data_IF_561904192559
#
_entry.id   IF_561904192559
#
_cell.length_a   1.000
_cell.length_b   1.000
_cell.length_c   1.000
_cell.angle_alpha   90.00
_cell.angle_beta   90.00
_cell.angle_gamma   90.00
#
_symmetry.space_group_name_H-M   'P 1'
#
loop_
_entity.id
_entity.type
_entity.pdbx_description
1 polymer ?
#
# COMPACT_ATOMS: atom_id res chain seq x y z
N UNK A 1 -60.04 8.59 -11.84
CA UNK A 1 -58.67 9.05 -12.93
C UNK A 1 -57.36 8.65 -12.29
N UNK A 2 -57.34 6.99 -12.13
CA UNK A 2 -56.01 6.55 -11.89
C UNK A 2 -54.85 6.96 -12.18
N UNK A 3 -53.71 7.95 -11.82
CA UNK A 3 -52.72 8.02 -12.66
C UNK A 3 -51.66 6.87 -12.13
N UNK A 4 -51.52 6.21 -13.17
CA UNK A 4 -50.32 4.52 -13.61
C UNK A 4 -48.56 5.59 -13.46
N UNK A 5 -48.02 5.46 -12.34
CA UNK A 5 -46.63 5.81 -12.10
C UNK A 5 -46.00 4.55 -12.80
N UNK A 6 -45.56 5.50 -14.05
CA UNK A 6 -44.76 4.72 -14.73
C UNK A 6 -43.28 3.87 -13.81
N UNK A 7 -42.91 2.72 -13.74
CA UNK A 7 -41.85 2.35 -12.80
C UNK A 7 -40.67 3.20 -12.85
N UNK A 8 -40.33 4.11 -12.43
CA UNK A 8 -39.03 5.01 -12.39
C UNK A 8 -37.61 3.47 -12.83
N UNK A 9 -37.11 3.73 -13.89
CA UNK A 9 -36.19 2.87 -14.69
C UNK A 9 -34.64 3.11 -13.27
N UNK A 10 -35.39 2.09 -12.68
CA UNK A 10 -33.81 1.57 -11.93
C UNK A 10 -33.19 1.45 -12.59
N UNK A 11 -31.95 2.21 -11.51
CA UNK A 11 -30.62 2.64 -12.05
C UNK A 11 -30.30 1.27 -11.84
N UNK A 12 -29.65 0.45 -13.12
CA UNK A 12 -29.14 -1.30 -13.08
C UNK A 12 -27.73 -0.87 -12.03
N UNK A 13 -27.09 0.26 -11.94
CA UNK A 13 -25.97 0.51 -11.10
C UNK A 13 -26.16 0.62 -9.95
N UNK A 14 -27.44 1.05 -9.13
CA UNK A 14 -27.67 0.93 -7.47
C UNK A 14 -28.37 0.40 -7.26
N UNK A 15 -27.54 -0.70 -6.40
CA UNK A 15 -28.53 -1.72 -5.56
C UNK A 15 -28.63 -1.72 -4.47
N UNK A 16 -29.93 -1.21 -4.19
CA UNK A 16 -31.31 -0.86 -2.89
C UNK A 16 -31.50 -1.98 -1.82
N UNK A 17 -31.55 -3.10 -2.92
CA UNK A 17 -31.65 -5.16 -1.65
C UNK A 17 -30.49 -5.73 -2.03
N UNK A 18 -29.66 -5.31 -0.55
CA UNK A 18 -28.57 -6.49 -0.32
C UNK A 18 -28.38 -6.62 0.96
N UNK A 19 -28.39 -7.94 1.19
CA UNK A 19 -28.76 -9.21 2.20
C UNK A 19 -27.80 -10.12 2.31
N UNK A 20 -26.06 -9.64 2.05
CA UNK A 20 -25.23 -10.58 1.88
C UNK A 20 -25.55 -12.29 2.93
N UNK A 21 -25.53 -11.96 4.08
CA UNK A 21 -25.89 -12.88 5.42
C UNK A 21 -27.24 -13.78 5.04
N UNK A 22 -28.33 -13.34 4.05
CA UNK A 22 -29.17 -14.34 3.80
C UNK A 22 -28.52 -15.59 2.70
N UNK A 23 -28.10 -17.03 3.29
CA UNK A 23 -28.02 -17.88 2.38
C UNK A 23 -28.58 -18.09 1.01
N UNK A 24 -29.39 -17.49 0.92
CA UNK A 24 -30.70 -17.75 0.13
C UNK A 24 -30.23 -16.98 -1.50
N UNK A 25 -30.26 -15.84 -1.26
CA UNK A 25 -29.91 -14.48 -1.16
C UNK A 25 -28.75 -14.27 -2.02
N UNK A 26 -27.49 -15.01 -1.20
CA UNK A 26 -26.32 -15.31 -1.34
C UNK A 26 -26.24 -16.64 -2.62
N UNK A 27 -26.73 -17.17 -2.50
CA UNK A 27 -26.55 -18.51 -3.53
C UNK A 27 -26.83 -18.09 -5.14
N UNK A 28 -28.19 -17.63 -5.08
CA UNK A 28 -28.70 -16.93 -5.86
C UNK A 28 -28.06 -15.79 -6.81
N UNK A 29 -28.01 -14.87 -6.16
CA UNK A 29 -27.51 -13.41 -6.62
C UNK A 29 -26.39 -12.47 -5.92
N UNK A 30 -26.11 -12.82 -4.92
CA UNK A 30 -25.04 -12.29 -4.41
C UNK A 30 -23.87 -12.50 -4.27
N UNK A 31 -23.22 -14.07 -4.39
CA UNK A 31 -21.79 -14.30 -4.96
C UNK A 31 -21.33 -13.66 -6.30
N UNK A 32 -22.68 -13.80 -7.35
CA UNK A 32 -22.20 -12.95 -8.40
C UNK A 32 -21.78 -11.99 -8.58
N UNK A 33 -22.50 -11.00 -7.55
CA UNK A 33 -22.34 -9.40 -7.88
C UNK A 33 -20.88 -8.89 -7.22
N UNK A 34 -21.09 -9.81 -5.74
CA UNK A 34 -19.79 -9.53 -5.04
C UNK A 34 -18.26 -9.96 -5.52
N UNK A 35 -18.30 -11.00 -6.31
CA UNK A 35 -17.38 -11.49 -7.17
C UNK A 35 -16.61 -10.89 -8.31
N UNK A 36 -17.95 -10.24 -9.43
CA UNK A 36 -17.89 -9.01 -10.21
C UNK A 36 -17.01 -7.89 -9.84
N UNK A 37 -17.72 -7.42 -8.56
CA UNK A 37 -17.04 -6.34 -7.51
C UNK A 37 -15.48 -6.55 -7.58
N UNK A 38 -15.54 -7.41 -6.91
CA UNK A 38 -13.96 -7.70 -6.33
C UNK A 38 -13.02 -7.77 -7.52
N UNK A 39 -13.41 -8.73 -8.91
CA UNK A 39 -12.51 -9.17 -9.56
C UNK A 39 -12.12 -7.59 -10.69
N UNK A 40 -12.91 -6.91 -10.45
CA UNK A 40 -12.91 -5.24 -10.88
C UNK A 40 -11.82 -4.56 -10.01
N UNK A 41 -12.11 -4.68 -9.30
CA UNK A 41 -11.53 -3.71 -7.86
C UNK A 41 -10.14 -4.69 -7.35
N UNK A 42 -10.03 -5.48 -7.79
CA UNK A 42 -8.44 -6.03 -7.37
C UNK A 42 -7.06 -5.32 -9.12
N UNK A 43 -7.64 -5.42 -10.06
CA UNK A 43 -6.64 -4.76 -10.66
C UNK A 43 -6.96 -3.20 -11.04
N UNK A 44 -7.61 -2.47 -10.71
CA UNK A 44 -7.88 -1.14 -9.49
C UNK A 44 -6.77 -0.84 -8.80
N UNK A 45 -6.72 -1.56 -7.59
CA UNK A 45 -6.06 -1.57 -6.78
C UNK A 45 -4.63 -1.90 -7.00
N UNK A 46 -4.33 -3.01 -7.95
CA UNK A 46 -3.21 -3.31 -8.24
C UNK A 46 -2.37 -1.91 -9.50
N UNK A 47 -3.34 -1.72 -10.17
CA UNK A 47 -2.48 -0.05 -10.96
C UNK A 47 -2.36 0.94 -10.02
N UNK A 48 -3.11 0.89 -8.60
CA UNK A 48 -3.29 2.38 -8.01
C UNK A 48 -1.83 1.65 -7.14
N UNK A 49 -1.43 0.83 -6.47
CA UNK A 49 0.03 0.02 -6.29
C UNK A 49 1.04 0.96 -7.14
N UNK A 50 1.20 0.57 -8.25
CA UNK A 50 1.92 0.14 -9.73
C UNK A 50 1.75 2.04 -9.71
N UNK A 51 1.30 2.82 -9.40
CA UNK A 51 1.28 4.78 -9.53
C UNK A 51 2.20 5.08 -8.40
N UNK A 52 1.72 4.09 -7.59
CA UNK A 52 1.68 4.54 -5.84
C UNK A 52 3.33 4.50 -5.52
N UNK A 53 4.04 3.82 -6.02
CA UNK A 53 5.18 3.27 -6.10
C UNK A 53 6.01 3.30 -7.78
N UNK A 54 5.85 4.72 -8.54
CA UNK A 54 6.02 4.82 -9.68
C UNK A 54 7.45 5.55 -9.29
N UNK A 55 7.63 6.33 -8.60
CA UNK A 55 9.13 7.05 -8.34
C UNK A 55 10.09 6.02 -7.68
N UNK A 56 9.47 4.98 -7.53
CA UNK A 56 10.69 3.86 -7.14
C UNK A 56 11.87 3.52 -7.97
N UNK A 57 11.23 3.39 -9.03
CA UNK A 57 12.06 3.49 -10.45
C UNK A 57 12.26 4.59 -11.62
N UNK A 58 11.20 5.49 -11.22
CA UNK A 58 11.56 6.64 -12.08
C UNK A 58 13.15 7.25 -11.57
N UNK A 59 12.71 7.68 -10.02
CA UNK A 59 13.72 8.23 -9.42
C UNK A 59 15.52 7.85 -9.39
N UNK A 60 15.81 6.88 -10.17
CA UNK A 60 16.97 5.74 -9.59
C UNK A 60 17.53 6.51 -11.32
N UNK A 61 16.74 6.94 -12.59
CA UNK A 61 17.29 7.35 -13.86
C UNK A 61 17.01 8.62 -13.67
N UNK A 62 16.49 9.29 -12.91
CA UNK A 62 16.33 10.85 -13.45
C UNK A 62 17.81 11.46 -13.86
N UNK A 63 18.88 11.38 -13.12
CA UNK A 63 20.12 12.40 -13.60
C UNK A 63 21.02 10.99 -14.80
N UNK A 64 20.59 9.82 -14.83
CA UNK A 64 20.78 9.44 -15.94
C UNK A 64 20.17 10.32 -17.30
N UNK A 65 18.93 11.02 -17.47
CA UNK A 65 18.62 11.18 -18.32
C UNK A 65 18.42 13.05 -18.17
N UNK A 66 19.52 13.28 -17.82
CA UNK A 66 20.67 14.74 -17.83
C UNK A 66 20.03 15.65 -16.48
N UNK A 67 19.01 15.53 -16.04
CA UNK A 67 18.85 15.87 -14.70
C UNK A 67 19.91 15.92 -12.97
N UNK A 68 20.25 17.00 -12.46
CA UNK A 68 21.16 16.63 -11.51
C UNK A 68 20.44 17.09 -10.02
N UNK A 69 19.90 16.23 -9.87
CA UNK A 69 19.26 16.34 -8.18
C UNK A 69 20.24 15.47 -7.56
N UNK A 70 20.22 15.80 -6.13
CA UNK A 70 20.93 15.51 -5.19
C UNK A 70 20.69 14.01 -4.48
N UNK A 71 21.39 13.08 -3.69
CA UNK A 71 20.96 12.26 -3.51
C UNK A 71 19.77 12.15 -2.60
N UNK A 72 19.83 13.25 -1.73
CA UNK A 72 18.61 13.42 -0.90
C UNK A 72 17.30 13.51 -1.22
N UNK A 73 17.76 14.77 -2.59
CA UNK A 73 16.06 14.88 -3.46
C UNK A 73 15.43 13.71 -4.11
N UNK A 74 16.34 13.26 -4.20
CA UNK A 74 15.79 11.51 -4.86
C UNK A 74 15.09 10.72 -4.14
N UNK A 75 15.79 10.60 -3.11
CA UNK A 75 15.25 9.94 -1.53
C UNK A 75 13.89 10.70 -1.48
N UNK A 76 13.96 11.92 -1.55
CA UNK A 76 12.87 12.88 -0.98
C UNK A 76 11.74 12.21 -2.41
N UNK A 77 11.49 12.30 -3.57
CA UNK A 77 10.93 12.08 -4.68
C UNK A 77 10.04 10.64 -4.32
N UNK A 78 11.02 9.45 -3.91
CA UNK A 78 10.46 8.20 -3.73
C UNK A 78 10.05 8.07 -2.22
N UNK A 79 9.66 9.16 -1.31
CA UNK A 79 9.12 9.46 -0.28
C UNK A 79 8.17 9.78 -0.35
N UNK A 80 7.93 10.95 -0.83
CA UNK A 80 6.23 11.91 -1.13
C UNK A 80 5.54 11.53 -1.24
N UNK A 81 5.42 10.32 -2.18
CA UNK A 81 3.80 9.90 -2.45
C UNK A 81 3.24 8.87 -1.16
N UNK A 82 4.27 8.29 -0.42
CA UNK A 82 3.74 7.66 0.83
C UNK A 82 3.36 8.53 2.01
N UNK A 83 3.73 10.13 2.11
CA UNK A 83 3.37 10.45 2.77
C UNK A 83 1.61 11.45 2.70
N UNK A 84 1.66 11.24 1.26
CA UNK A 84 0.03 12.14 0.64
C UNK A 84 -0.87 11.18 0.99
N UNK A 85 -0.09 9.94 0.42
CA UNK A 85 -0.88 8.86 0.48
C UNK A 85 -1.37 8.07 1.75
N UNK A 86 -0.65 8.08 2.61
CA UNK A 86 -0.82 8.36 4.01
C UNK A 86 -2.15 9.09 4.50
N UNK A 87 -1.75 10.40 4.65
CA UNK A 87 -2.36 11.86 4.70
C UNK A 87 -4.26 11.02 4.37
N UNK A 88 -4.38 10.69 2.41
CA UNK A 88 -5.69 10.91 2.04
C UNK A 88 -6.28 9.55 2.48
N UNK A 89 -5.37 7.88 2.94
CA UNK A 89 -6.48 7.38 3.64
C UNK A 89 -7.38 7.61 4.40
N UNK A 90 -7.20 8.46 5.26
CA UNK A 90 -8.45 9.12 6.42
C UNK A 90 -9.72 9.54 5.45
N UNK A 91 -9.56 10.58 4.81
CA UNK A 91 -11.10 10.66 3.74
C UNK A 91 -11.10 9.73 2.75
N UNK A 92 -10.00 9.22 2.02
CA UNK A 92 -10.85 8.30 0.91
C UNK A 92 -11.62 7.08 1.82
N UNK A 93 -11.34 6.28 2.96
CA UNK A 93 -12.27 5.66 3.80
C UNK A 93 -13.10 6.45 4.28
N UNK A 94 -13.81 6.83 3.43
CA UNK A 94 -15.55 8.22 3.84
C UNK A 94 -15.97 7.88 2.46
N UNK A 95 -15.47 8.36 1.61
CA UNK A 95 -15.67 8.30 -0.03
C UNK A 95 -16.40 7.34 -0.21
N UNK A 96 -16.47 5.82 -0.42
CA UNK A 96 -17.60 4.84 -0.65
C UNK A 96 -18.67 5.24 0.00
N UNK A 97 -18.96 5.42 1.24
CA UNK A 97 -20.44 5.82 1.86
C UNK A 97 -21.07 7.37 1.56
N UNK A 98 -20.13 7.87 0.74
CA UNK A 98 -20.33 9.35 0.08
C UNK A 98 -21.27 9.87 -1.38
N UNK A 99 -20.08 8.93 -1.63
CA UNK A 99 -20.47 8.92 -3.18
C UNK A 99 -20.85 7.69 -4.20
N UNK A 100 -20.76 6.52 -3.34
CA UNK A 100 -21.15 4.76 -4.01
C UNK A 100 -19.56 4.48 -4.58
N UNK A 101 -19.35 3.13 -4.09
CA UNK A 101 -18.40 2.14 -4.42
C UNK A 101 -17.81 2.42 -5.67
N UNK A 102 -18.98 2.13 -6.95
CA UNK A 102 -18.77 1.98 -8.26
C UNK A 102 -18.18 3.75 -8.69
N UNK A 103 -18.16 4.72 -7.85
CA UNK A 103 -18.42 6.13 -8.80
C UNK A 103 -16.76 6.46 -7.81
N UNK A 104 -17.00 5.95 -6.98
CA UNK A 104 -15.57 6.60 -6.05
C UNK A 104 -14.67 5.50 -6.83
N UNK A 105 -14.67 4.15 -6.94
CA UNK A 105 -13.76 3.60 -7.86
C UNK A 105 -13.16 4.00 -9.06
N UNK A 106 -14.13 4.45 -9.82
CA UNK A 106 -13.63 5.13 -11.02
C UNK A 106 -12.95 5.93 -11.04
N UNK A 107 -13.83 7.13 -10.69
CA UNK A 107 -12.84 8.17 -10.46
C UNK A 107 -11.85 8.35 -9.67
N UNK A 108 -11.35 7.54 -8.40
CA UNK A 108 -10.56 7.35 -8.21
C UNK A 108 -8.92 6.45 -8.45
N UNK A 109 -9.49 5.70 -9.55
CA UNK A 109 -8.52 4.86 -10.91
C UNK A 109 -8.56 6.04 -12.02
N UNK A 110 -9.58 6.70 -12.76
CA UNK A 110 -9.27 7.94 -13.70
C UNK A 110 -7.80 8.71 -13.27
N UNK A 111 -8.35 9.54 -11.89
CA UNK A 111 -7.47 10.65 -11.51
C UNK A 111 -6.13 10.25 -11.60
N UNK A 112 -5.40 8.67 -11.02
CA UNK A 112 -4.13 8.67 -11.17
C UNK A 112 -3.42 8.46 -12.93
N UNK A 113 -4.06 8.49 -14.11
CA UNK A 113 -3.60 8.90 -15.52
C UNK A 113 -3.24 10.95 -15.22
N UNK A 114 -2.98 11.27 -14.18
CA UNK A 114 -2.78 12.83 -13.84
C UNK A 114 -1.00 12.73 -14.25
N UNK A 115 -1.03 12.24 -12.98
CA UNK A 115 0.44 12.18 -12.71
C UNK A 115 0.95 11.06 -13.55
N UNK A 116 0.59 10.28 -13.93
CA UNK A 116 1.29 9.63 -14.71
C UNK A 116 1.64 9.85 -16.59
N UNK A 117 0.29 10.77 -17.15
CA UNK A 117 0.66 11.84 -17.93
C UNK A 117 1.94 12.96 -17.40
N UNK A 118 1.60 13.55 -16.87
CA UNK A 118 2.66 14.88 -16.59
C UNK A 118 4.19 14.25 -16.20
N UNK A 119 4.06 13.27 -15.49
CA UNK A 119 5.66 12.71 -15.11
C UNK A 119 6.39 12.18 -16.63
N UNK A 120 5.65 11.91 -17.46
CA UNK A 120 6.02 11.14 -18.76
C UNK A 120 6.62 12.48 -19.28
N UNK A 121 5.88 13.69 -19.58
CA UNK A 121 6.48 14.55 -19.98
C UNK A 121 7.86 15.16 -19.55
N UNK A 122 7.10 15.69 -18.19
CA UNK A 122 8.40 16.43 -17.13
C UNK A 122 9.37 15.56 -17.41
N UNK A 123 9.90 13.99 -17.46
CA UNK A 123 11.19 13.67 -17.78
C UNK A 123 12.03 13.56 -18.65
N UNK A 124 11.26 14.40 -19.35
CA UNK A 124 11.78 14.57 -21.32
C UNK A 124 12.43 16.10 -20.79
N UNK A 125 11.94 16.70 -20.49
CA UNK A 125 12.93 17.73 -20.29
C UNK A 125 13.55 18.37 -18.88
N UNK A 126 14.82 18.76 -19.57
CA UNK A 126 15.67 18.47 -18.48
C UNK A 126 15.76 20.04 -17.71
N UNK A 127 14.94 20.95 -18.34
CA UNK A 127 14.78 22.18 -17.34
C UNK A 127 13.58 21.79 -16.70
N UNK A 128 12.93 21.03 -16.75
CA UNK A 128 11.94 20.86 -15.56
C UNK A 128 12.36 20.71 -14.16
N UNK A 129 11.91 21.96 -13.14
CA UNK A 129 12.55 22.25 -12.18
C UNK A 129 12.31 20.95 -11.29
N UNK A 130 12.66 20.80 -9.73
CA UNK A 130 12.79 19.74 -8.72
C UNK A 130 11.01 20.09 -8.18
N UNK A 131 10.38 20.89 -8.02
CA UNK A 131 9.60 21.60 -7.35
C UNK A 131 8.28 20.64 -8.33
N UNK A 132 8.42 20.58 -9.65
CA UNK A 132 7.35 19.93 -10.34
C UNK A 132 7.27 18.44 -9.86
N UNK A 133 8.28 18.08 -9.74
CA UNK A 133 9.10 16.23 -9.07
C UNK A 133 8.10 16.17 -8.27
N UNK A 134 8.39 17.32 -7.39
CA UNK A 134 7.43 17.03 -6.00
C UNK A 134 6.42 17.37 -5.93
N UNK A 135 5.70 18.15 -6.80
CA UNK A 135 3.85 17.76 -7.26
C UNK A 135 3.63 16.58 -7.50
N UNK A 136 4.25 16.36 -8.70
CA UNK A 136 3.65 14.91 -9.20
C UNK A 136 3.91 13.52 -8.30
N UNK A 137 4.60 13.91 -7.59
CA UNK A 137 4.99 12.44 -6.51
C UNK A 137 4.18 12.49 -5.41
N UNK A 138 3.43 13.92 -5.06
CA UNK A 138 3.12 13.94 -4.19
C UNK A 138 1.05 13.61 -4.63
N UNK A 139 0.74 13.97 -6.27
CA UNK A 139 -0.19 13.17 -6.57
C UNK A 139 -0.45 11.90 -6.52
N UNK A 140 1.28 11.27 -7.33
CA UNK A 140 1.19 9.63 -7.33
C UNK A 140 0.98 9.19 -5.65
N UNK A 141 0.61 9.52 -4.48
CA UNK A 141 -0.07 9.61 -3.71
C UNK A 141 -1.81 9.43 -3.14
N UNK A 142 -2.36 9.79 -4.00
CA UNK A 142 -3.45 9.40 -4.53
C UNK A 142 -3.53 8.20 -4.41
N UNK A 143 -2.65 7.67 -5.52
CA UNK A 143 -3.16 6.00 -5.82
C UNK A 143 -3.01 5.04 -4.23
N UNK A 144 -2.04 5.80 -3.18
CA UNK A 144 -1.83 4.99 -1.68
C UNK A 144 -2.70 4.98 -1.12
N UNK A 145 -4.06 5.75 -1.29
CA UNK A 145 -5.17 6.35 -1.07
C UNK A 145 -6.43 5.20 -0.93
N UNK A 146 -6.37 4.59 -1.99
CA UNK A 146 -6.86 3.76 -2.55
C UNK A 146 -7.46 2.34 -2.50
N UNK A 147 -6.07 2.00 -0.98
CA UNK A 147 -6.37 1.12 -0.48
C UNK A 147 -7.07 1.30 0.62
N UNK A 148 -7.59 2.29 1.47
CA UNK A 148 -8.60 2.49 2.24
C UNK A 148 -9.99 2.06 1.56
N UNK A 149 -10.38 3.27 0.45
CA UNK A 149 -11.80 2.84 -0.28
C UNK A 149 -11.99 1.62 -0.54
N UNK A 150 -10.94 1.07 -1.39
CA UNK A 150 -11.40 -0.26 -1.44
C UNK A 150 -11.35 -1.70 -0.89
N UNK A 151 -10.63 -1.55 -0.39
CA UNK A 151 -10.96 -2.47 1.05
C UNK A 151 -12.63 -2.01 1.55
N UNK A 152 -12.53 -0.87 2.11
CA UNK A 152 -14.21 -0.76 2.83
C UNK A 152 -15.32 -1.08 1.58
N UNK A 153 -14.88 -0.72 0.29
CA UNK A 153 -15.79 -0.99 -0.53
C UNK A 153 -16.12 -2.58 -0.61
N UNK A 154 -15.13 -3.29 -0.73
CA UNK A 154 -15.31 -4.87 -0.99
C UNK A 154 -15.85 -5.37 0.21
N UNK A 155 -15.79 -4.67 1.72
CA UNK A 155 -16.37 -5.30 2.72
C UNK A 155 -17.51 -5.55 2.89
N UNK A 156 -18.32 -4.24 2.46
CA UNK A 156 -19.82 -3.96 1.87
C UNK A 156 -20.58 -5.12 1.46
N UNK A 157 -20.21 -5.46 0.16
CA UNK A 157 -20.48 -6.71 -0.65
C UNK A 157 -20.18 -8.00 -0.24
N UNK A 158 -19.43 -8.91 0.71
CA UNK A 158 -19.51 -10.43 0.93
C UNK A 158 -20.00 -10.48 2.68
N UNK A 159 -20.13 -11.25 2.58
CA UNK A 159 -21.30 -11.68 3.81
C UNK A 159 -19.96 -11.90 4.85
N UNK A 160 -19.98 -11.70 6.47
CA UNK A 160 -18.79 -11.25 7.46
C UNK A 160 -17.92 -13.05 7.16
N UNK A 161 -18.60 -13.85 7.16
CA UNK A 161 -17.96 -15.33 6.89
C UNK A 161 -16.79 -15.79 6.02
N UNK A 162 -17.11 -14.85 4.79
CA UNK A 162 -16.03 -14.71 3.79
C UNK A 162 -15.35 -13.58 3.30
N UNK A 163 -15.99 -12.38 4.13
CA UNK A 163 -15.25 -10.66 4.43
C UNK A 163 -13.83 -10.99 3.95
N UNK A 164 -13.27 -12.02 5.44
CA UNK A 164 -11.47 -12.07 5.22
C UNK A 164 -11.01 -12.55 4.18
N UNK A 165 -11.53 -13.58 3.30
CA UNK A 165 -10.72 -14.03 2.48
C UNK A 165 -10.92 -12.86 1.08
N UNK A 166 -12.14 -12.19 1.52
CA UNK A 166 -12.31 -11.50 -0.01
C UNK A 166 -11.60 -10.47 -0.09
N UNK A 167 -11.20 -9.55 1.02
CA UNK A 167 -10.41 -8.56 1.45
C UNK A 167 -8.52 -9.06 1.42
N UNK A 168 -8.33 -10.03 2.04
CA UNK A 168 -7.50 -10.80 1.62
C UNK A 168 -6.67 -10.90 0.28
N UNK A 169 -7.55 -11.25 -0.90
CA UNK A 169 -7.35 -10.96 -2.45
C UNK A 169 -7.35 -9.92 -2.73
N UNK A 170 -8.13 -8.80 -2.38
CA UNK A 170 -7.95 -7.71 -2.85
C UNK A 170 -7.05 -6.88 -2.71
N UNK A 171 -6.63 -6.71 -0.99
CA UNK A 171 -5.43 -6.73 -0.72
C UNK A 171 -4.27 -6.95 -0.94
N UNK A 172 -3.91 -8.13 -0.97
CA UNK A 172 -3.28 -8.94 -1.41
C UNK A 172 -2.06 -9.22 -2.88
N UNK A 173 -2.98 -9.40 -3.75
CA UNK A 173 -3.34 -8.75 -5.21
C UNK A 173 -2.90 -7.44 -5.78
N UNK A 174 -3.82 -6.68 -4.72
CA UNK A 174 -3.20 -5.90 -4.83
C UNK A 174 -2.01 -4.36 -4.46
N UNK A 175 -1.38 -5.63 -3.24
CA UNK A 175 -0.08 -5.07 -3.69
C UNK A 175 1.33 -5.33 -4.08
N UNK A 176 0.75 -6.54 -4.60
CA UNK A 176 1.67 -6.80 -6.13
C UNK A 176 1.88 -6.01 -7.24
N UNK A 177 1.51 -5.13 -7.65
CA UNK A 177 1.67 -3.83 -8.03
C UNK A 177 2.84 -3.18 -7.99
N UNK A 178 3.24 -3.18 -6.66
CA UNK A 178 4.74 -2.64 -6.95
C UNK A 178 5.75 -3.23 -7.29
N UNK A 179 5.61 -4.76 -7.20
CA UNK A 179 6.21 -5.88 -7.61
C UNK A 179 6.13 -5.41 -8.97
N UNK A 180 4.87 -5.69 -10.11
CA UNK A 180 4.16 -5.55 -10.82
C UNK A 180 5.35 -4.24 -11.66
N UNK A 181 4.90 -2.87 -11.06
CA UNK A 181 5.52 -1.89 -11.73
C UNK A 181 7.44 -1.84 -11.81
N UNK A 182 7.86 -2.44 -10.48
CA UNK A 182 9.56 -2.54 -10.51
C UNK A 182 9.78 -3.72 -11.18
N UNK A 183 9.27 -4.11 -11.74
CA UNK A 183 9.52 -5.08 -13.02
C UNK A 183 9.18 -4.69 -14.23
N UNK A 184 8.25 -4.23 -14.46
CA UNK A 184 7.23 -3.47 -15.92
C UNK A 184 8.48 -2.36 -16.11
N UNK A 185 8.57 -1.33 -15.33
CA UNK A 185 9.45 -0.35 -15.84
C UNK A 185 10.88 -0.58 -16.56
N UNK A 186 11.77 -1.47 -15.46
CA UNK A 186 13.20 -1.59 -16.63
C UNK A 186 13.15 -2.42 -18.19
N UNK A 187 11.90 -2.89 -17.89
CA UNK A 187 11.55 -3.57 -19.57
C UNK A 187 10.79 -2.74 -20.50
N UNK A 188 10.29 -1.60 -19.69
CA UNK A 188 9.54 -0.79 -20.97
C UNK A 188 10.71 1.14 -21.52
N UNK A 189 11.55 1.30 -20.61
CA UNK A 189 11.85 1.86 -21.17
C UNK A 189 12.92 1.75 -21.78
N UNK A 190 13.48 0.71 -22.51
CA UNK A 190 14.51 0.30 -23.50
C UNK A 190 13.80 0.06 -24.64
N UNK A 191 12.50 0.37 -24.90
CA UNK A 191 11.78 0.29 -25.95
C UNK A 191 11.07 1.41 -26.49
N UNK A 192 11.09 2.18 -27.70
CA UNK A 192 10.16 3.00 -28.24
C UNK A 192 8.56 2.51 -28.11
N UNK A 193 8.26 2.67 -27.17
CA UNK A 193 6.17 2.72 -27.36
C UNK A 193 5.35 3.56 -27.64
N UNK A 194 6.00 5.09 -27.16
CA UNK A 194 4.50 5.94 -27.45
C UNK A 194 5.66 7.07 -28.14
N UNK A 195 6.21 6.95 -29.01
CA UNK A 195 6.94 7.43 -29.75
C UNK A 195 5.93 8.74 -30.57
N UNK A 196 4.80 7.96 -31.02
CA UNK A 196 3.85 8.57 -31.52
C UNK A 196 2.88 9.56 -30.79
N UNK A 197 3.51 9.33 -29.68
CA UNK A 197 2.69 10.67 -28.41
C UNK A 197 3.67 11.39 -27.87
N UNK A 198 4.61 11.79 -28.81
CA UNK A 198 5.69 12.57 -28.53
C UNK A 198 7.04 12.29 -27.18
N UNK A 199 7.22 10.46 -27.39
CA UNK A 199 7.78 9.37 -26.37
C UNK A 199 8.81 9.92 -27.05
N UNK A 200 9.96 10.78 -26.79
CA UNK A 200 11.40 10.81 -27.29
C UNK A 200 12.36 10.57 -27.14
N UNK A 201 12.61 9.38 -25.79
CA UNK A 201 13.76 9.14 -25.31
C UNK A 201 15.18 9.84 -24.43
N UNK A 202 15.77 9.87 -24.05
CA UNK A 202 17.07 10.44 -24.15
C UNK A 202 18.01 9.60 -24.44
N UNK A 203 19.39 10.10 -24.92
CA UNK A 203 20.47 9.43 -25.88
C UNK A 203 20.90 9.31 -24.66
N UNK A 204 21.89 7.92 -24.26
CA UNK A 204 22.95 8.24 -23.12
C UNK A 204 24.16 7.98 -23.62
N UNK A 205 25.14 8.40 -22.67
CA UNK A 205 26.53 8.28 -23.56
C UNK A 205 27.48 7.14 -24.14
N UNK A 206 26.39 5.72 -23.87
CA UNK A 206 27.03 4.86 -24.59
C UNK A 206 25.97 4.71 -26.38
N UNK A 207 25.49 5.47 -26.49
CA UNK A 207 24.12 5.37 -28.30
C UNK A 207 23.29 4.90 -27.64
N UNK A 208 22.84 4.39 -26.17
CA UNK A 208 21.41 3.45 -26.24
C UNK A 208 20.77 4.55 -25.96
N UNK A 209 19.35 4.33 -26.08
CA UNK A 209 18.07 5.10 -25.95
C UNK A 209 17.32 5.22 -24.26
N UNK A 210 16.98 6.15 -23.77
CA UNK A 210 16.40 5.73 -22.06
C UNK A 210 15.11 5.99 -22.75
N UNK A 211 13.57 5.56 -22.53
CA UNK A 211 12.36 6.08 -22.66
C UNK A 211 12.20 6.21 -21.34
N UNK A 212 12.38 6.91 -20.65
CA UNK A 212 12.13 7.47 -19.30
C UNK A 212 10.34 7.32 -18.99
N UNK A 213 9.63 8.19 -19.90
CA UNK A 213 8.20 8.66 -19.97
C UNK A 213 7.63 7.03 -19.79
N UNK A 214 8.23 6.19 -20.18
CA UNK A 214 7.46 4.60 -20.55
C UNK A 214 6.79 4.25 -18.87
N UNK A 215 8.02 4.42 -18.40
CA UNK A 215 7.82 3.72 -17.06
C UNK A 215 6.58 4.60 -16.62
N UNK A 216 5.99 6.02 -16.79
CA UNK A 216 4.87 6.14 -16.28
C UNK A 216 3.65 5.73 -17.27
N UNK A 217 4.02 6.47 -18.74
CA UNK A 217 2.60 6.16 -19.45
C UNK A 217 2.35 4.78 -19.92
N UNK A 218 3.16 3.55 -19.65
CA UNK A 218 2.51 2.05 -19.82
C UNK A 218 1.60 2.16 -18.96
N UNK A 219 1.09 2.79 -17.73
CA UNK A 219 0.00 2.60 -16.73
C UNK A 219 -0.93 3.28 -17.89
N UNK A 220 -0.99 4.12 -18.28
CA UNK A 220 -2.02 5.36 -18.96
C UNK A 220 -3.24 3.94 -19.68
N UNK A 221 -3.10 3.63 -20.43
CA UNK A 221 -3.88 2.55 -21.36
C UNK A 221 -5.17 1.27 -20.45
N UNK A 222 -3.81 1.10 -19.47
CA UNK A 222 -4.65 -0.14 -18.27
C UNK A 222 -5.69 0.83 -16.94
N UNK A 223 -5.42 2.29 -16.95
CA UNK A 223 -5.99 2.92 -16.20
C UNK A 223 -7.49 3.32 -16.66
N UNK A 224 -7.42 3.63 -18.10
CA UNK A 224 -8.21 4.22 -18.56
C UNK A 224 -9.39 2.98 -18.91
N UNK A 225 -8.46 1.76 -19.13
CA UNK A 225 -10.03 0.57 -19.20
C UNK A 225 -10.20 0.19 -18.04
N UNK A 226 -9.45 0.25 -16.42
CA UNK A 226 -10.72 -0.08 -15.31
C UNK A 226 -11.05 0.72 -14.84
N UNK A 227 -10.70 2.19 -15.41
CA UNK A 227 -11.55 3.07 -14.96
C UNK A 227 -13.12 2.96 -15.53
N UNK A 228 -13.10 2.66 -17.01
CA UNK A 228 -14.27 2.34 -17.56
C UNK A 228 -14.63 1.15 -16.84
N UNK A 229 -14.12 -0.14 -16.82
CA UNK A 229 -14.83 -1.00 -16.25
C UNK A 229 -15.02 -1.06 -14.99
N UNK A 230 -15.04 -0.37 -13.76
CA UNK A 230 -15.62 0.43 -13.28
C UNK A 230 -16.89 0.78 -13.07
N UNK A 231 -16.82 2.02 -13.76
CA UNK A 231 -17.82 2.96 -14.28
C UNK A 231 -18.98 2.18 -14.78
N UNK A 232 -19.36 0.96 -15.52
CA UNK A 232 -19.80 0.31 -16.17
C UNK A 232 -20.42 -0.86 -15.93
N UNK A 233 -19.52 -1.33 -15.04
CA UNK A 233 -19.49 -2.90 -14.18
C UNK A 233 -19.23 -3.08 -13.10
N UNK A 234 -19.11 -2.15 -12.25
CA UNK A 234 -19.43 -2.28 -10.57
C UNK A 234 -20.29 -1.69 -10.47
N UNK A 235 -21.28 -2.02 -9.19
CA UNK A 235 -22.01 -1.38 -8.23
C UNK A 235 -21.97 -0.72 -7.20
N UNK A 236 -22.91 0.47 -6.99
CA UNK A 236 -23.29 1.49 -5.92
C UNK A 236 -24.10 0.73 -5.01
N UNK A 237 -23.78 0.34 -3.65
CA UNK A 237 -24.65 -0.30 -2.84
C UNK A 237 -25.19 1.08 -1.89
N UNK A 238 -27.09 1.52 -2.11
CA UNK A 238 -27.20 2.10 -0.83
C UNK A 238 -27.19 2.28 0.66
N UNK A 239 -26.97 0.76 1.02
CA UNK A 239 -27.16 1.01 2.34
C UNK A 239 -25.29 0.88 3.15
N UNK A 240 -24.43 1.36 2.27
CA UNK A 240 -22.95 1.34 2.86
C UNK A 240 -22.61 2.94 3.74
N UNK A 241 -23.92 3.58 4.52
CA UNK A 241 -23.58 4.75 5.58
C UNK A 241 -22.97 4.14 6.78
N UNK A 242 -21.90 4.27 6.91
CA UNK A 242 -21.27 4.93 8.12
C UNK A 242 -21.11 5.76 8.26
N UNK A 243 -21.21 6.39 10.23
CA UNK A 243 -20.81 7.46 10.12
C UNK A 243 -19.56 8.09 10.90
N UNK A 244 -19.04 9.29 10.30
CA UNK A 244 -17.57 9.93 11.01
C UNK A 244 -17.39 9.72 12.50
N UNK A 245 -18.29 10.83 12.76
CA UNK A 245 -19.08 10.59 14.14
C UNK A 245 -18.47 9.39 15.19
N UNK A 246 -19.24 8.06 14.48
CA UNK A 246 -19.48 6.84 14.93
C UNK A 246 -17.72 5.83 15.18
N UNK A 247 -16.78 6.56 14.15
CA UNK A 247 -15.45 6.02 13.98
C UNK A 247 -14.66 6.89 15.11
N UNK A 248 -14.45 7.83 15.15
CA UNK A 248 -13.98 8.94 15.90
C UNK A 248 -13.43 8.44 17.46
N UNK A 249 -14.38 7.89 18.19
CA UNK A 249 -13.95 7.87 19.63
C UNK A 249 -12.79 6.42 19.52
N UNK A 250 -12.47 5.48 18.23
CA UNK A 250 -11.36 5.11 18.49
C UNK A 250 -10.14 5.03 18.84
N UNK A 251 -10.02 6.28 18.12
CA UNK A 251 -8.40 7.50 18.62
C UNK A 251 -8.28 7.58 19.85
N UNK A 252 -9.20 7.50 20.76
CA UNK A 252 -8.94 7.80 22.12
C UNK A 252 -8.38 6.52 23.15
N UNK A 253 -8.45 5.34 22.35
CA UNK A 253 -8.02 4.07 22.38
C UNK A 253 -6.27 4.14 22.69
N UNK A 254 -5.77 3.70 23.66
CA UNK A 254 -3.95 3.54 23.60
C UNK A 254 -3.71 2.57 23.10
N UNK A 255 -5.05 1.03 22.96
CA UNK A 255 -4.23 0.31 21.99
C UNK A 255 -3.98 0.89 20.25
N UNK A 256 -4.77 1.56 20.08
CA UNK A 256 -4.85 2.46 18.67
C UNK A 256 -3.34 2.80 18.01
N UNK A 257 -2.96 3.53 18.94
CA UNK A 257 -1.61 3.74 18.74
C UNK A 257 -0.27 3.03 19.09
N UNK A 258 -0.31 2.20 20.16
CA UNK A 258 0.47 1.11 19.93
C UNK A 258 0.41 0.21 18.63
N UNK A 259 -1.49 -0.78 18.24
CA UNK A 259 -0.86 -1.61 17.14
C UNK A 259 -0.30 -0.47 16.19
N UNK A 260 -0.96 0.86 15.82
CA UNK A 260 -0.49 1.52 14.81
C UNK A 260 1.55 1.71 14.66
N UNK A 261 1.91 2.01 16.05
CA UNK A 261 3.44 1.75 15.97
C UNK A 261 3.75 0.34 15.52
N UNK A 262 3.46 -0.90 16.00
CA UNK A 262 3.69 -2.28 15.55
C UNK A 262 3.50 -2.36 14.07
N UNK A 263 2.20 -1.64 13.27
CA UNK A 263 2.20 -1.81 12.29
C UNK A 263 3.15 -0.68 10.93
N UNK A 264 3.51 0.49 11.80
CA UNK A 264 4.25 1.27 10.99
C UNK A 264 5.18 0.20 11.15
N UNK A 265 5.90 -0.58 12.02
CA UNK A 265 7.36 -1.01 12.11
C UNK A 265 7.34 -2.47 11.06
N UNK A 266 5.84 -2.65 10.34
CA UNK A 266 5.40 -4.38 9.68
C UNK A 266 5.62 -2.97 8.50
N UNK A 267 4.37 -2.86 8.27
CA UNK A 267 3.61 -2.33 6.71
C UNK A 267 4.44 -1.07 6.20
N UNK A 268 4.87 -0.32 7.38
CA UNK A 268 5.50 0.75 7.17
C UNK A 268 7.52 0.73 6.56
N UNK A 269 7.70 -0.54 7.04
CA UNK A 269 8.95 -1.33 6.55
C UNK A 269 8.89 -2.09 4.79
N UNK A 270 7.84 -2.61 5.17
CA UNK A 270 7.02 -3.60 3.49
C UNK A 270 7.00 -2.18 2.15
N UNK A 271 6.29 -1.03 2.96
CA UNK A 271 6.51 0.23 1.52
C UNK A 271 8.20 1.00 1.47
N UNK A 272 8.33 0.89 2.87
CA UNK A 272 9.15 2.43 2.68
C UNK A 272 10.90 1.38 1.97
N UNK A 273 10.73 0.15 2.37
CA UNK A 273 11.85 -0.65 1.52
C UNK A 273 11.64 -0.70 0.31
N UNK A 274 10.29 -0.60 -0.19
CA UNK A 274 9.62 -1.13 -1.38
C UNK A 274 9.96 0.42 -2.42
N UNK A 275 9.93 1.64 -1.64
CA UNK A 275 10.28 2.34 -2.39
C UNK A 275 11.73 3.22 -2.37
N UNK A 276 12.87 3.06 -1.34
CA UNK A 276 13.90 3.38 -0.82
C UNK A 276 15.14 2.18 -1.67
N UNK A 277 14.72 1.07 -1.94
CA UNK A 277 15.80 -0.01 -2.01
C UNK A 277 16.19 0.40 -3.25
N UNK A 278 15.44 0.27 -4.17
CA UNK A 278 16.49 0.67 -5.75
C UNK A 278 17.47 1.69 -5.71
N UNK A 279 17.04 3.02 -5.03
CA UNK A 279 17.64 4.04 -5.34
C UNK A 279 19.21 3.32 -4.13
N UNK A 280 18.61 3.24 -2.95
CA UNK A 280 19.99 2.97 -2.08
C UNK A 280 20.67 1.57 -2.14
N UNK A 281 20.23 0.66 -3.02
CA UNK A 281 20.80 -0.61 -4.18
C UNK A 281 22.05 0.25 -4.90
N UNK A 282 21.63 0.88 -5.74
CA UNK A 282 22.25 2.35 -6.84
C UNK A 282 23.55 3.06 -5.98
N UNK A 283 23.37 3.62 -5.01
CA UNK A 283 24.15 4.51 -4.14
C UNK A 283 25.76 3.71 -3.67
N UNK A 284 24.77 2.20 -3.11
CA UNK A 284 25.99 1.60 -2.31
C UNK A 284 27.05 0.56 -3.28
N UNK A 285 26.22 0.29 -4.23
CA UNK A 285 26.52 -0.78 -5.19
C UNK A 285 26.16 -0.16 -6.78
N UNK A 286 27.05 0.86 -7.41
CA UNK A 286 26.66 1.28 -8.70
C UNK A 286 27.06 0.57 -9.72
N UNK A 287 27.85 -0.34 -9.45
CA UNK A 287 28.04 -1.34 -10.61
C UNK A 287 26.85 -2.30 -11.36
N UNK A 288 25.63 -2.55 -10.10
CA UNK A 288 24.89 -3.55 -10.28
C UNK A 288 23.53 -2.75 -10.92
N UNK A 289 23.50 -3.40 -11.85
CA UNK A 289 21.76 -3.08 -12.36
C UNK A 289 20.94 -3.34 -11.67
N UNK A 290 20.89 -2.82 -10.24
CA UNK A 290 19.01 -3.23 -9.33
C UNK A 290 17.84 -3.24 -10.25
N UNK A 291 17.76 -2.23 -10.65
CA UNK A 291 16.30 -2.36 -11.69
C UNK A 291 15.95 -3.60 -11.85
N UNK A 292 16.59 -4.62 -12.60
CA UNK A 292 16.55 -6.05 -12.96
C UNK A 292 16.20 -7.00 -11.41
N UNK A 293 15.98 -6.70 -10.58
CA UNK A 293 16.38 -7.47 -9.17
C UNK A 293 15.56 -6.23 -8.43
N UNK A 294 14.99 -5.70 -8.25
CA UNK A 294 14.26 -4.25 -7.19
C UNK A 294 13.18 -5.30 -7.27
N UNK A 295 12.20 -5.70 -7.94
CA UNK A 295 10.91 -6.36 -7.50
C UNK A 295 10.67 -7.26 -7.21
N UNK A 296 12.04 -8.26 -6.68
CA UNK A 296 11.99 -9.50 -5.92
C UNK A 296 11.73 -9.65 -4.76
N UNK A 297 12.03 -8.07 -4.02
CA UNK A 297 12.00 -7.17 -2.73
C UNK A 297 10.18 -7.61 -2.45
N UNK A 298 9.29 -6.63 -2.88
CA UNK A 298 8.07 -6.29 -2.76
C UNK A 298 7.24 -7.84 -3.28
N UNK A 299 7.45 -8.26 -4.02
CA UNK A 299 7.14 -9.92 -4.66
C UNK A 299 7.45 -10.91 -3.31
N UNK A 300 8.27 -10.67 -2.65
CA UNK A 300 8.73 -11.86 -1.70
C UNK A 300 7.68 -11.17 -0.69
N UNK A 301 7.17 -9.75 -0.38
CA UNK A 301 6.76 -9.42 1.24
C UNK A 301 5.43 -9.31 0.48
N UNK A 302 4.61 -9.36 -0.46
CA UNK A 302 3.52 -9.53 -1.17
C UNK A 302 2.86 -11.12 -1.02
N UNK A 303 3.73 -11.51 -1.38
CA UNK A 303 3.69 -12.87 -1.33
C UNK A 303 3.40 -13.58 0.34
N UNK A 304 4.64 -12.76 1.21
CA UNK A 304 4.49 -13.33 2.46
C UNK A 304 3.27 -12.50 2.73
N UNK A 305 3.11 -11.73 2.83
CA UNK A 305 1.60 -10.68 3.23
C UNK A 305 0.50 -11.78 3.22
N UNK A 306 0.01 -12.37 1.73
CA UNK A 306 -1.04 -13.32 1.75
C UNK A 306 -1.27 -14.46 2.25
N UNK A 307 0.24 -14.99 2.65
CA UNK A 307 -0.07 -16.54 3.21
C UNK A 307 -0.15 -16.15 4.91
N UNK A 308 0.69 -14.71 5.73
CA UNK A 308 0.77 -14.19 6.84
C UNK A 308 -0.53 -14.55 7.69
N UNK A 309 -1.59 -14.19 7.19
CA UNK A 309 -3.20 -14.28 7.88
C UNK A 309 -3.20 -15.71 8.23
N UNK A 310 -3.20 -16.42 7.23
CA UNK A 310 -3.34 -17.95 8.03
C UNK A 310 -2.57 -18.56 8.50
N UNK A 311 -1.57 -18.21 8.45
CA UNK A 311 0.00 -18.54 9.45
C UNK A 311 -0.28 -18.12 10.78
N UNK A 312 -1.15 -16.55 10.99
CA UNK A 312 -0.94 -16.26 12.33
C UNK A 312 -2.29 -16.49 13.34
N UNK A 313 -3.31 -16.90 12.14
CA UNK A 313 -4.45 -17.47 12.41
C UNK A 313 -4.28 -19.05 13.54
N UNK A 314 -3.03 -19.58 12.77
CA UNK A 314 -2.94 -21.20 13.23
C UNK A 314 -1.89 -21.11 14.49
N UNK A 315 -1.05 -20.32 14.33
CA UNK A 315 0.19 -19.86 14.99
C UNK A 315 -0.22 -19.15 16.77
N UNK A 316 -0.98 -17.75 16.42
CA UNK A 316 -1.82 -16.70 17.22
C UNK A 316 -0.52 -15.09 16.79
N UNK A 317 -1.50 -14.31 16.32
CA UNK A 317 -0.85 -13.37 15.56
C UNK A 317 0.44 -12.58 16.69
N UNK A 318 0.31 -12.32 17.86
CA UNK A 318 1.16 -12.16 18.82
C UNK A 318 2.32 -12.71 18.47
N UNK A 319 2.44 -14.14 18.66
CA UNK A 319 3.80 -15.13 18.61
C UNK A 319 4.09 -14.32 17.41
N UNK A 320 3.26 -14.85 16.18
CA UNK A 320 4.08 -14.20 14.94
C UNK A 320 4.81 -13.21 14.98
N UNK A 321 4.06 -12.61 14.76
CA UNK A 321 4.62 -10.85 15.29
C UNK A 321 5.66 -10.88 16.16
N UNK A 322 6.00 -11.12 17.08
CA UNK A 322 7.24 -11.46 18.15
C UNK A 322 8.15 -11.66 17.28
N UNK A 323 8.06 -12.85 16.79
CA UNK A 323 9.37 -13.59 16.26
C UNK A 323 9.82 -12.85 14.99
N UNK A 324 8.66 -12.55 13.76
CA UNK A 324 8.76 -11.53 13.28
C UNK A 324 10.06 -10.15 13.47
N UNK A 325 9.49 -9.60 14.54
CA UNK A 325 10.31 -8.39 15.07
C UNK A 325 11.73 -8.88 15.29
N UNK A 326 12.14 -10.17 15.84
CA UNK A 326 12.96 -10.51 16.38
C UNK A 326 13.83 -10.92 15.02
N UNK A 327 13.41 -11.43 13.91
CA UNK A 327 14.24 -11.66 12.66
C UNK A 327 14.45 -10.09 12.30
N UNK A 328 13.48 -9.51 12.21
CA UNK A 328 13.74 -7.95 11.55
C UNK A 328 14.61 -7.43 12.07
N UNK A 329 14.76 -7.67 13.14
CA UNK A 329 16.09 -6.90 14.14
C UNK A 329 17.58 -7.74 13.96
N UNK A 330 17.46 -8.93 13.66
CA UNK A 330 18.86 -9.64 13.64
C UNK A 330 19.53 -9.17 12.37
N UNK A 331 18.28 -9.25 11.38
CA UNK A 331 18.67 -9.07 9.96
C UNK A 331 19.13 -7.61 9.19
N UNK A 332 18.17 -6.83 10.39
CA UNK A 332 18.77 -5.60 10.38
C UNK A 332 20.13 -5.31 10.49
N UNK A 333 20.41 -5.69 11.95
CA UNK A 333 22.07 -6.09 12.08
C UNK A 333 22.89 -6.70 11.66
N UNK A 334 22.28 -7.63 10.46
CA UNK A 334 23.59 -8.35 9.57
C UNK A 334 24.00 -7.71 8.27
N UNK A 335 23.05 -6.28 7.99
CA UNK A 335 23.13 -5.22 6.61
C UNK A 335 24.47 -4.35 7.06
N UNK A 336 24.91 -4.37 8.50
CA UNK A 336 26.35 -3.68 8.61
C UNK A 336 27.21 -4.25 8.01
N UNK A 337 27.10 -5.77 8.03
CA UNK A 337 28.28 -6.74 7.30
C UNK A 337 28.33 -6.65 6.27
N UNK A 338 27.36 -6.16 5.48
CA UNK A 338 27.41 -6.39 3.93
C UNK A 338 27.65 -4.96 3.00
N UNK A 339 27.99 -4.05 3.68
CA UNK A 339 27.37 -2.28 3.25
C UNK A 339 29.39 -2.18 2.88
N UNK A 340 29.53 -1.64 1.99
CA UNK A 340 30.60 -0.84 1.89
C UNK A 340 31.37 0.07 2.66
N UNK A 341 32.47 0.20 3.39
CA UNK A 341 33.50 0.79 3.88
C UNK A 341 34.21 1.63 3.38
N UNK A 342 33.85 3.37 3.30
CA UNK A 342 34.59 3.81 2.27
C UNK A 342 34.38 3.93 1.16
N UNK A 343 33.26 3.36 0.46
CA UNK A 343 33.19 3.10 -0.63
C UNK A 343 33.61 2.04 -1.45
N UNK A 344 34.41 1.17 -0.58
CA UNK A 344 35.48 0.05 -1.37
C UNK A 344 34.30 -1.05 -0.56
N UNK A 345 34.83 -2.37 -1.12
CA UNK A 345 34.24 -3.70 -0.76
C UNK A 345 32.52 -3.91 -0.34
N UNK A 346 32.10 -4.37 0.40
CA UNK A 346 30.84 -4.96 0.55
C UNK A 346 30.59 -6.09 -0.42
N UNK A 347 29.24 -6.48 -0.40
CA UNK A 347 28.90 -7.75 -0.82
C UNK A 347 27.70 -7.74 -1.15
N UNK A 348 27.31 -7.30 -2.49
CA UNK A 348 25.85 -6.97 -2.64
C UNK A 348 25.08 -8.64 -2.99
N UNK A 349 25.77 -9.52 -3.10
CA UNK A 349 24.74 -10.89 -3.19
C UNK A 349 24.11 -11.47 -1.04
N UNK A 350 25.00 -10.81 -0.37
CA UNK A 350 24.61 -10.73 0.71
C UNK A 350 23.44 -9.67 1.00
N UNK A 351 23.82 -8.49 0.32
CA UNK A 351 22.89 -7.42 1.20
C UNK A 351 21.66 -7.47 0.30
N UNK A 352 21.39 -8.25 -0.31
CA UNK A 352 20.13 -8.53 -1.10
C UNK A 352 19.53 -9.47 -0.43
N UNK A 353 19.94 -10.58 -0.45
CA UNK A 353 19.71 -11.57 0.40
C UNK A 353 19.01 -10.94 1.51
N UNK A 354 19.73 -10.24 2.49
CA UNK A 354 18.80 -9.75 4.00
C UNK A 354 17.99 -9.21 3.57
N UNK A 355 17.99 -8.05 2.74
CA UNK A 355 17.03 -7.28 2.17
C UNK A 355 15.39 -8.36 1.73
N UNK A 356 16.08 -9.35 1.43
CA UNK A 356 15.02 -10.09 0.84
C UNK A 356 14.15 -10.85 2.04
N UNK A 357 15.05 -11.70 2.79
CA UNK A 357 15.00 -11.75 4.20
C UNK A 357 13.93 -10.33 5.25
N UNK A 358 14.06 -9.09 5.11
CA UNK A 358 13.40 -7.96 5.68
C UNK A 358 12.08 -7.74 4.70
N UNK A 359 11.90 -7.80 3.60
CA UNK A 359 10.75 -7.54 2.60
C UNK A 359 10.40 -8.78 3.24
N UNK A 360 10.19 -9.93 3.45
CA UNK A 360 9.01 -11.47 3.49
C UNK A 360 9.07 -10.76 4.80
N UNK A 361 9.53 -11.15 5.61
CA UNK A 361 9.00 -10.37 7.38
C UNK A 361 8.43 -9.22 7.10
N UNK A 362 8.76 -8.17 6.50
CA UNK A 362 8.14 -6.96 6.75
C UNK A 362 6.23 -7.54 6.07
N UNK A 363 6.68 -8.22 4.99
CA UNK A 363 5.26 -8.89 4.42
C UNK A 363 4.12 -9.55 5.20
N UNK A 364 4.83 -10.60 5.67
CA UNK A 364 4.53 -11.63 7.28
C UNK A 364 4.25 -10.82 8.41
N UNK A 365 5.18 -9.86 8.70
CA UNK A 365 4.40 -9.00 10.17
C UNK A 365 3.18 -7.72 9.76
N UNK A 366 3.39 -7.50 8.78
CA UNK A 366 1.75 -6.80 8.01
C UNK A 366 0.71 -7.44 8.16
N UNK A 367 0.89 -9.08 7.84
CA UNK A 367 0.04 -9.58 8.05
C UNK A 367 -0.53 -9.90 9.23
N UNK A 368 0.51 -10.46 10.08
CA UNK A 368 0.22 -10.69 11.96
C UNK A 368 -0.22 -9.40 12.68
N UNK A 369 0.33 -8.77 11.95
CA UNK A 369 0.02 -7.17 13.25
C UNK A 369 -1.70 -7.28 12.40
N UNK A 370 -1.88 -7.03 11.41
CA UNK A 370 -3.47 -6.70 11.05
C UNK A 370 -4.26 -7.48 11.27
N UNK A 371 -4.09 -9.06 11.78
CA UNK A 371 -5.13 -9.83 12.16
C UNK A 371 -4.81 -9.55 13.70
N UNK A 372 -3.74 -9.08 14.29
CA UNK A 372 -3.82 -8.62 15.83
C UNK A 372 -4.90 -7.38 16.08
N UNK A 373 -4.79 -6.44 15.26
CA UNK A 373 -5.82 -5.39 15.45
C UNK A 373 -7.38 -5.93 15.46
N UNK A 374 -7.57 -6.51 14.46
CA UNK A 374 -8.83 -7.26 14.34
C UNK A 374 -9.52 -8.30 15.39
N UNK A 375 -8.63 -8.86 16.47
CA UNK A 375 -8.72 -9.86 17.37
C UNK A 375 -8.80 -8.66 18.65
N UNK A 376 -7.90 -8.02 19.06
CA UNK A 376 -7.61 -7.17 19.98
C UNK A 376 -8.85 -6.16 20.31
N UNK A 377 -9.34 -5.35 19.16
CA UNK A 377 -10.18 -4.38 19.25
C UNK A 377 -11.49 -4.94 18.83
N UNK A 378 -11.52 -6.12 18.79
CA UNK A 378 -13.18 -6.58 18.74
C UNK A 378 -13.22 -7.36 19.78
N UNK A 379 -12.36 -8.14 20.44
CA UNK A 379 -12.32 -8.37 21.94
C UNK A 379 -12.42 -7.16 22.91
N UNK A 380 -12.04 -5.94 23.31
CA UNK A 380 -12.20 -4.95 23.97
C UNK A 380 -13.33 -4.53 24.03
N UNK A 381 -13.75 -4.43 22.15
CA UNK A 381 -15.30 -3.42 22.50
C UNK A 381 -16.57 -4.64 22.95
N UNK A 382 -16.26 -5.67 22.73
CA UNK A 382 -17.10 -6.99 23.36
C UNK A 382 -17.06 -6.65 24.87
N UNK A 383 -15.90 -6.91 25.70
CA UNK A 383 -15.80 -7.02 26.56
C UNK A 383 -16.36 -5.54 27.31
N UNK A 384 -16.03 -4.33 26.34
CA UNK A 384 -16.72 -2.63 26.81
C UNK A 384 -18.14 -2.76 27.06
N UNK A 385 -18.44 -3.26 26.17
CA UNK A 385 -20.43 -3.45 25.53
C UNK A 385 -20.82 -4.24 26.58
N UNK A 386 -19.99 -5.44 26.99
CA UNK A 386 -20.76 -6.74 28.28
C UNK A 386 -20.81 -6.03 29.51
N UNK A 387 -19.75 -5.43 30.22
CA UNK A 387 -19.51 -4.65 31.12
C UNK A 387 -20.51 -3.32 31.38
N UNK A 388 -21.13 -2.52 30.21
CA UNK A 388 -22.01 -1.78 30.58
C UNK A 388 -23.50 -2.38 30.30
N UNK A 389 -23.70 -3.85 30.44
CA UNK A 389 -24.85 -4.20 30.49
C UNK A 389 -25.78 -4.60 28.97
N UNK A 390 -25.14 -3.98 27.83
CA UNK A 390 -25.36 -4.10 26.36
C UNK A 390 -25.21 -6.05 26.03
N UNK A 391 -26.56 -5.60 25.21
CA UNK A 391 -26.75 -7.19 24.71
C UNK A 391 -25.41 -7.79 23.85
N UNK A 392 -25.43 -8.45 23.62
CA UNK A 392 -24.51 -9.59 22.58
C UNK A 392 -24.56 -9.06 21.21
N UNK A 393 -26.35 -8.65 20.43
CA UNK A 393 -26.06 -8.10 19.06
C UNK A 393 -25.23 -6.35 19.07
N UNK A 394 -25.67 -6.13 20.12
CA UNK A 394 -24.93 -4.77 19.93
C UNK A 394 -23.63 -4.82 19.88
N UNK A 395 -23.30 -5.32 21.13
CA UNK A 395 -21.41 -5.66 21.61
C UNK A 395 -20.80 -6.18 19.88
N UNK A 396 -21.44 -7.20 19.14
CA UNK A 396 -20.88 -7.61 17.79
C UNK A 396 -20.83 -6.30 16.70
N UNK A 397 -21.94 -5.72 16.73
CA UNK A 397 -22.23 -4.46 15.67
C UNK A 397 -21.37 -3.21 16.17
N UNK A 398 -20.96 -2.89 17.59
CA UNK A 398 -20.08 -1.88 17.94
C UNK A 398 -18.41 -2.35 18.05
N UNK A 399 -18.57 -3.55 17.87
CA UNK A 399 -17.30 -4.50 17.90
C UNK A 399 -16.67 -4.13 16.35
N UNK A 400 -17.77 -4.33 15.50
CA UNK A 400 -17.40 -4.33 13.69
C UNK A 400 -17.26 -2.59 13.71
N UNK A 401 -17.61 -1.82 13.79
CA UNK A 401 -17.45 -0.46 13.68
C UNK A 401 -15.83 -0.14 14.34
N UNK A 402 -15.84 -0.34 15.36
CA UNK A 402 -14.54 -0.25 15.88
C UNK A 402 -13.48 -0.47 15.58
N UNK A 403 -13.71 -1.84 15.10
CA UNK A 403 -12.70 -2.82 14.65
C UNK A 403 -12.11 -2.04 13.12
N UNK A 404 -12.81 -1.86 12.25
CA UNK A 404 -13.42 -1.14 10.95
C UNK A 404 -12.49 0.22 10.86
N UNK A 405 -12.89 0.95 12.34
CA UNK A 405 -12.13 2.24 12.51
C UNK A 405 -10.28 2.15 13.13
N UNK A 406 -10.51 1.47 13.65
CA UNK A 406 -9.21 0.83 14.19
C UNK A 406 -8.15 0.54 12.66
N UNK A 407 -8.93 -0.14 12.55
CA UNK A 407 -7.93 -0.90 10.71
C UNK A 407 -7.44 0.31 10.14
N UNK A 408 -8.51 0.98 10.22
CA UNK A 408 -8.46 2.13 9.16
C UNK A 408 -7.40 3.18 9.42
N UNK A 409 -7.56 3.67 10.82
CA UNK A 409 -6.96 4.54 10.90
C UNK A 409 -5.00 4.20 11.18
N UNK A 410 -5.07 2.72 11.85
CA UNK A 410 -3.37 2.02 11.87
C UNK A 410 -2.77 2.04 10.20
N UNK A 411 -3.80 1.75 9.42
CA UNK A 411 -3.31 1.68 7.89
C UNK A 411 -2.73 2.89 7.40
N UNK A 412 -3.27 4.21 8.04
CA UNK A 412 -3.01 5.25 7.80
C UNK A 412 -1.37 5.68 7.71
N UNK A 413 -1.86 5.57 9.33
CA UNK A 413 -0.27 5.69 10.05
C UNK A 413 1.03 4.82 9.62
N UNK A 414 0.05 3.59 9.21
CA UNK A 414 1.46 2.37 8.97
C UNK A 414 2.14 2.96 8.00
N UNK A 415 0.96 3.50 6.85
CA UNK A 415 2.25 3.38 5.51
C UNK A 415 2.62 4.90 5.45
N UNK A 416 3.11 5.77 6.28
CA UNK A 416 3.80 6.57 6.62
C UNK A 416 4.93 6.29 7.13
N UNK A 417 5.58 4.98 7.41
CA UNK A 417 6.75 4.38 7.01
C UNK A 417 7.35 4.14 5.49
N UNK A 418 6.37 4.72 4.74
CA UNK A 418 6.93 4.95 3.14
C UNK A 418 7.76 6.46 2.69
N UNK A 419 7.13 7.00 3.83
CA UNK A 419 8.11 8.45 3.89
C UNK A 419 9.31 8.06 4.80
N UNK A 420 9.13 8.05 5.78
CA UNK A 420 10.19 8.11 7.13
C UNK A 420 11.64 6.73 6.34
N UNK A 421 11.58 6.05 5.97
CA UNK A 421 12.43 4.74 5.65
C UNK A 421 13.41 5.64 4.45
N UNK A 422 12.42 6.10 2.91
CA UNK A 422 13.42 6.60 1.87
C UNK A 422 14.37 8.08 2.76
N UNK A 423 13.16 8.64 3.05
CA UNK A 423 14.08 10.09 3.59
C UNK A 423 15.22 9.71 4.81
N UNK A 424 15.01 8.63 6.02
CA UNK A 424 15.82 8.76 6.59
C UNK A 424 17.38 7.95 5.71
N UNK A 425 17.03 7.22 4.46
CA UNK A 425 18.47 6.81 3.93
C UNK A 425 18.92 7.71 3.42
N UNK A 426 18.53 8.61 2.36
CA UNK A 426 18.48 9.99 1.93
C UNK A 426 19.42 11.12 2.79
N UNK A 427 19.04 11.41 4.18
CA UNK A 427 19.83 12.04 5.42
C UNK A 427 20.87 11.36 5.66
N UNK A 428 20.89 10.52 5.89
CA UNK A 428 21.77 9.43 6.32
C UNK A 428 23.12 8.95 5.31
N UNK A 429 22.58 9.04 3.75
CA UNK A 429 23.90 9.06 3.09
C UNK A 429 24.53 10.85 2.79
N UNK A 430 23.27 11.55 3.00
CA UNK A 430 23.75 12.98 2.60
C UNK A 430 24.91 13.30 3.72
N UNK A 431 24.44 13.67 5.06
CA UNK A 431 25.40 13.27 6.59
C UNK A 431 26.84 12.32 5.94
N UNK A 432 26.60 11.59 6.01
CA UNK A 432 27.88 10.26 6.35
C UNK A 432 28.24 9.47 5.48
N UNK A 433 27.47 9.32 3.96
CA UNK A 433 28.25 8.98 2.75
C UNK A 433 27.54 7.39 3.47
N UNK A 434 26.80 7.03 4.04
CA UNK A 434 26.67 5.48 4.45
C UNK A 434 25.10 5.66 5.16
N UNK A 435 24.33 4.36 4.70
CA UNK A 435 22.98 4.22 5.03
C UNK A 435 23.06 3.58 6.13
N UNK A 436 24.16 3.90 7.30
CA UNK A 436 24.87 2.79 8.37
C UNK A 436 23.98 3.89 9.74
N UNK A 437 23.32 5.08 9.56
CA UNK A 437 22.46 5.82 10.58
C UNK A 437 21.19 5.95 10.52
N UNK A 438 21.01 5.31 9.29
CA UNK A 438 19.08 5.23 9.06
C UNK A 438 19.05 4.10 9.80
N UNK A 439 19.64 2.76 9.24
CA UNK A 439 19.51 1.67 9.92
C UNK A 439 19.63 1.17 11.59
N UNK A 440 20.54 2.18 11.79
CA UNK A 440 20.61 1.84 13.20
C UNK A 440 19.38 2.46 13.71
N UNK A 441 18.64 3.29 13.31
CA UNK A 441 17.53 3.95 13.92
C UNK A 441 16.14 2.63 13.72
N UNK A 442 16.20 1.95 12.22
CA UNK A 442 15.32 0.98 12.31
C UNK A 442 15.50 -0.07 13.20
N UNK A 443 17.33 -0.60 13.54
CA UNK A 443 17.20 -1.68 14.54
C UNK A 443 16.61 -1.19 15.66
N UNK A 444 17.04 0.15 16.45
CA UNK A 444 16.88 0.40 17.40
C UNK A 444 15.41 0.22 17.86
N UNK A 445 14.42 0.37 16.18
CA UNK A 445 13.16 0.80 16.81
C UNK A 445 12.40 -0.79 16.60
N UNK A 446 13.04 -1.17 15.59
CA UNK A 446 12.63 -2.91 15.32
C UNK A 446 12.34 -3.63 17.35
N UNK A 447 13.68 -3.49 17.93
CA UNK A 447 13.95 -3.85 19.33
C UNK A 447 13.22 -3.00 20.42
N UNK A 448 12.93 -2.03 20.14
CA UNK A 448 11.49 -1.36 21.08
C UNK A 448 10.32 -2.17 20.23
N UNK A 449 9.53 -2.55 19.18
CA UNK A 449 8.58 -3.55 18.79
C UNK A 449 8.43 -4.15 19.45
N UNK A 450 10.07 -5.67 19.48
CA UNK A 450 10.18 -6.58 20.59
C UNK A 450 9.18 -6.19 22.06
N UNK A 451 9.90 -5.27 22.66
CA UNK A 451 9.56 -5.04 24.11
C UNK A 451 8.38 -4.73 23.83
N UNK A 452 7.26 -3.91 23.29
CA UNK A 452 6.42 -3.38 23.45
C UNK A 452 5.34 -4.62 23.02
N UNK A 453 5.72 -5.40 22.35
CA UNK A 453 4.83 -6.56 21.79
C UNK A 453 5.04 -7.73 22.89
N UNK A 454 6.08 -8.01 23.58
CA UNK A 454 6.33 -8.69 25.01
C UNK A 454 5.76 -8.10 26.30
N UNK A 455 5.74 -6.82 26.16
CA UNK A 455 5.16 -6.11 27.54
C UNK A 455 3.43 -6.15 27.51
N UNK A 456 2.90 -6.16 26.39
CA UNK A 456 1.74 -5.03 26.27
C UNK A 456 0.90 -6.93 25.75
N UNK A 457 1.07 -7.45 24.84
CA UNK A 457 0.30 -8.89 24.81
C UNK A 457 1.11 -10.32 24.41
N UNK A 458 2.58 -10.18 25.40
CA UNK A 458 2.96 -11.69 25.31
C UNK A 458 2.56 -12.37 26.88
N UNK A 459 2.21 -11.59 27.70
CA UNK A 459 1.80 -11.62 29.70
C UNK A 459 0.20 -12.68 28.91
N UNK A 460 -0.80 -11.80 28.26
CA UNK A 460 -2.39 -12.74 28.34
C UNK A 460 -1.73 -13.84 27.16
N UNK A 461 -2.00 -14.93 27.54
CA UNK A 461 -2.39 -16.12 26.71
C UNK A 461 -3.88 -16.10 26.63
N UNK A 462 -3.98 -15.86 25.50
CA UNK A 462 -4.85 -15.69 24.58
C UNK A 462 -5.75 -17.00 24.06
#
# INVERSE_FOLDING_TARGET
>A
MSQSSLPEKANRSVITDWRPEDPEFWQQRGHRVASRNLWISVPCLLLAFCVWMLFSAVAVNLNKVGFQFTTDQLFMLTALPALSGALLRVPYAFMVPLFGGRRWTAFSTGIMIVPCVWLGFAVQDTSTPFSIFVIISLLCGFAGANFASSMANISFFFPKAKQGGALGVNGGLGNMGVSVMQLVAPLVVSISIFAVFGGNGSEQPDGSMLYLENAAWIWVPFLIIFTLAAWFFMNDLSASKASLSEQLPVLKRLHLWIMALLYLATFGSFIGFSAGFAMLSKTQFPDVQILHYAFFGPFIGALARSMGGAISDRLGGTRVTLVNFVVMAVFCALLFLTLPTNGQGGNFIAFFAVFMVLFLTAGLGSASTFQMISVIFRKLTMDRVKAQGGSEAQAMREAATDTAAALGFISAIGAIGGFFIPKAFGISLDLTGSPAGAMKVFLVFYIACVVITLAVYGRKRQ
#
